data_IF_367838341947
#
_entry.id   IF_367838341947
#
_cell.length_a   1.000
_cell.length_b   1.000
_cell.length_c   1.000
_cell.angle_alpha   90.00
_cell.angle_beta   90.00
_cell.angle_gamma   90.00
#
_symmetry.space_group_name_H-M   'P 1'
#
loop_
_entity.id
_entity.type
_entity.pdbx_description
1 polymer ?
#
# COMPACT_ATOMS: atom_id res chain seq x y z
N UNK A 1 -12.79 -53.98 42.37
CA UNK A 1 -13.85 -53.69 41.72
C UNK A 1 -13.83 -52.17 41.50
N UNK A 2 -12.81 -51.41 42.06
CA UNK A 2 -12.93 -49.73 41.92
C UNK A 2 -12.53 -48.75 41.09
N UNK A 3 -11.37 -49.75 40.55
CA UNK A 3 -10.55 -48.38 39.23
C UNK A 3 -11.21 -48.20 37.99
N UNK A 4 -11.87 -49.11 37.86
CA UNK A 4 -13.42 -49.28 36.66
C UNK A 4 -14.36 -48.48 36.34
N UNK A 5 -15.26 -47.84 37.82
CA UNK A 5 -15.74 -46.85 38.08
C UNK A 5 -15.20 -45.95 37.84
N UNK A 6 -14.02 -45.79 38.30
CA UNK A 6 -13.45 -43.72 38.39
C UNK A 6 -12.70 -43.97 36.90
N UNK A 7 -12.11 -44.80 36.37
CA UNK A 7 -11.90 -44.55 34.75
C UNK A 7 -12.97 -44.46 34.05
N UNK A 8 -14.24 -44.53 34.36
CA UNK A 8 -15.69 -44.44 33.27
C UNK A 8 -15.67 -42.78 33.69
N UNK A 9 -15.65 -42.53 35.08
CA UNK A 9 -15.97 -41.28 35.33
C UNK A 9 -15.22 -39.92 34.77
N UNK A 10 -13.68 -40.24 34.94
CA UNK A 10 -12.58 -39.28 34.12
C UNK A 10 -12.88 -39.58 32.72
N UNK A 11 -13.25 -40.58 31.91
CA UNK A 11 -13.30 -40.17 31.06
C UNK A 11 -14.95 -39.69 30.54
N UNK A 12 -15.59 -39.49 31.03
CA UNK A 12 -16.99 -38.74 31.20
C UNK A 12 -16.81 -37.33 31.45
N UNK A 13 -16.27 -37.11 32.53
CA UNK A 13 -15.53 -35.57 33.08
C UNK A 13 -14.91 -34.89 31.60
N UNK A 14 -13.80 -35.86 30.88
CA UNK A 14 -13.00 -35.51 29.79
C UNK A 14 -13.82 -35.24 28.94
N UNK A 15 -14.86 -35.84 28.36
CA UNK A 15 -15.82 -35.70 27.38
C UNK A 15 -17.07 -34.40 27.32
N UNK A 16 -17.25 -34.30 28.66
CA UNK A 16 -17.62 -33.39 28.88
C UNK A 16 -16.77 -31.77 29.01
N UNK A 17 -16.11 -31.87 29.10
CA UNK A 17 -14.69 -30.74 29.54
C UNK A 17 -14.60 -30.46 27.57
N UNK A 18 -14.10 -31.21 27.03
CA UNK A 18 -14.35 -31.55 25.68
C UNK A 18 -15.62 -30.23 24.93
N UNK A 19 -16.65 -31.40 25.37
CA UNK A 19 -17.76 -30.23 24.39
C UNK A 19 -18.16 -28.84 25.02
N UNK A 20 -17.89 -28.65 26.12
CA UNK A 20 -17.37 -27.41 26.70
C UNK A 20 -16.61 -26.42 25.63
N UNK A 21 -15.74 -27.19 25.99
CA UNK A 21 -14.40 -26.24 25.15
C UNK A 21 -14.78 -26.49 23.11
N UNK A 22 -15.54 -27.04 23.17
CA UNK A 22 -15.72 -26.95 21.38
C UNK A 22 -16.99 -25.77 21.41
N UNK A 23 -17.80 -25.74 22.62
CA UNK A 23 -18.93 -24.66 22.44
C UNK A 23 -18.13 -22.90 22.43
N UNK A 24 -17.38 -23.09 23.38
CA UNK A 24 -16.40 -22.07 23.76
C UNK A 24 -15.29 -21.47 22.54
N UNK A 25 -15.16 -22.45 21.55
CA UNK A 25 -14.29 -22.34 20.50
C UNK A 25 -15.08 -21.86 19.59
N UNK A 26 -16.14 -22.76 19.33
CA UNK A 26 -17.02 -21.94 18.29
C UNK A 26 -17.83 -20.82 18.88
N UNK A 27 -18.44 -20.09 19.82
CA UNK A 27 -18.97 -18.79 20.33
C UNK A 27 -17.53 -18.01 19.79
N UNK A 28 -16.41 -17.98 20.11
CA UNK A 28 -15.35 -17.56 20.19
C UNK A 28 -15.16 -16.97 18.76
N UNK A 29 -15.45 -18.34 17.60
CA UNK A 29 -15.21 -17.92 16.48
C UNK A 29 -16.18 -17.32 15.68
N UNK A 30 -17.57 -17.53 16.45
CA UNK A 30 -18.66 -16.57 16.28
C UNK A 30 -18.72 -15.03 16.06
N UNK A 31 -17.87 -14.19 17.50
CA UNK A 31 -17.27 -13.55 18.09
C UNK A 31 -16.57 -12.66 16.95
N UNK A 32 -15.38 -13.38 16.63
CA UNK A 32 -14.57 -13.16 15.70
C UNK A 32 -15.07 -13.19 14.19
N UNK A 33 -16.09 -13.81 13.76
CA UNK A 33 -16.46 -13.39 12.48
C UNK A 33 -17.93 -12.19 12.98
N UNK A 34 -18.07 -11.71 13.72
CA UNK A 34 -19.07 -10.69 13.54
C UNK A 34 -18.07 -9.56 14.11
N UNK A 35 -17.02 -9.61 14.94
CA UNK A 35 -16.59 -8.61 15.16
C UNK A 35 -15.34 -8.37 14.06
N UNK A 36 -15.08 -9.12 13.04
CA UNK A 36 -14.37 -8.92 11.61
C UNK A 36 -15.46 -7.82 10.85
N UNK A 37 -16.71 -7.85 10.96
CA UNK A 37 -17.11 -6.47 9.85
C UNK A 37 -16.95 -5.91 10.82
N UNK A 38 -17.25 -5.62 12.14
CA UNK A 38 -17.22 -4.14 12.65
C UNK A 38 -16.55 -3.49 12.98
N UNK A 39 -14.78 -4.24 12.58
CA UNK A 39 -13.71 -4.04 12.63
C UNK A 39 -13.16 -3.25 11.70
N UNK A 40 -13.88 -4.02 10.57
CA UNK A 40 -14.03 -3.15 9.34
C UNK A 40 -14.81 -1.86 9.01
N UNK A 41 -15.98 -1.50 9.53
CA UNK A 41 -16.60 -0.99 9.94
C UNK A 41 -16.00 0.46 10.60
N UNK A 42 -15.55 0.25 11.54
CA UNK A 42 -14.84 1.13 12.58
C UNK A 42 -13.54 1.69 11.99
N UNK A 43 -13.14 0.66 11.48
CA UNK A 43 -11.53 1.13 10.45
C UNK A 43 -12.42 1.82 9.08
N UNK A 44 -13.22 1.68 8.68
CA UNK A 44 -13.54 2.48 7.37
C UNK A 44 -13.66 3.77 8.08
N UNK A 45 -14.85 4.00 8.88
CA UNK A 45 -15.23 5.93 10.09
C UNK A 45 -14.18 6.32 10.52
N UNK A 46 -13.36 5.95 11.17
CA UNK A 46 -12.19 6.84 12.02
C UNK A 46 -10.66 6.60 10.84
N UNK A 47 -10.34 6.19 9.67
CA UNK A 47 -9.00 6.68 9.35
C UNK A 47 -9.29 7.18 7.78
N UNK A 48 -10.72 7.21 7.28
CA UNK A 48 -11.02 7.38 5.57
C UNK A 48 -10.96 8.71 5.51
N UNK A 49 -10.89 10.24 6.34
CA UNK A 49 -10.84 11.83 5.99
C UNK A 49 -9.58 12.20 5.85
N UNK A 50 -8.29 12.06 6.42
CA UNK A 50 -7.26 12.71 5.91
C UNK A 50 -6.08 11.83 5.45
N UNK A 51 -5.53 11.96 4.19
CA UNK A 51 -4.44 11.41 4.39
C UNK A 51 -3.27 12.28 5.03
N UNK A 52 -1.80 12.34 5.28
CA UNK A 52 -1.44 12.65 5.94
C UNK A 52 -0.52 13.22 4.16
N UNK A 53 0.07 14.48 4.67
CA UNK A 53 1.36 15.28 3.82
C UNK A 53 2.49 15.25 4.70
N UNK A 54 4.26 14.82 4.30
CA UNK A 54 5.08 14.51 4.69
C UNK A 54 6.11 15.34 3.86
N UNK A 55 6.68 16.57 4.38
CA UNK A 55 7.35 17.56 3.66
C UNK A 55 8.84 16.49 3.33
N UNK A 56 9.04 16.46 1.99
CA UNK A 56 10.12 16.33 1.69
C UNK A 56 11.14 17.40 0.65
N UNK A 57 12.47 17.28 0.13
CA UNK A 57 13.29 18.16 -0.46
C UNK A 57 13.03 18.06 -1.83
N UNK A 58 12.46 17.46 -2.54
CA UNK A 58 12.19 17.11 -4.35
C UNK A 58 10.94 17.95 -4.58
N UNK A 59 10.97 17.79 -6.21
CA UNK A 59 9.73 18.67 -6.26
C UNK A 59 8.64 17.58 -7.28
N UNK A 60 8.95 16.48 -6.49
CA UNK A 60 8.36 15.08 -6.61
C UNK A 60 7.63 14.63 -5.63
N UNK A 61 6.44 13.91 -5.81
CA UNK A 61 5.43 13.70 -4.80
C UNK A 61 4.85 11.78 -5.29
N UNK A 62 5.11 11.44 -4.16
CA UNK A 62 4.78 10.09 -3.66
C UNK A 62 3.53 9.69 -3.08
N UNK A 63 2.33 9.24 -3.66
CA UNK A 63 1.47 9.38 -3.05
C UNK A 63 0.96 6.86 -2.68
N UNK A 64 1.15 7.17 -1.29
CA UNK A 64 1.19 5.76 -0.77
C UNK A 64 -0.35 5.59 0.14
N UNK A 65 -1.43 4.47 -0.88
CA UNK A 65 -1.95 4.53 -0.33
C UNK A 65 -2.64 3.59 0.78
N UNK A 66 -1.45 2.86 0.84
CA UNK A 66 -1.34 2.09 2.16
C UNK A 66 -0.23 2.38 3.32
N UNK A 67 -0.13 3.45 3.23
CA UNK A 67 0.92 4.15 4.08
C UNK A 67 0.94 4.30 5.16
N UNK A 68 -0.79 4.01 5.54
CA UNK A 68 -1.42 4.35 7.21
C UNK A 68 -1.54 2.75 7.79
N UNK A 69 -1.70 1.91 6.61
CA UNK A 69 -2.42 1.02 7.82
C UNK A 69 -1.76 0.13 8.04
N UNK A 70 -1.66 -0.20 9.42
CA UNK A 70 -0.77 -1.30 10.30
C UNK A 70 -0.67 -2.57 10.01
N UNK A 71 0.78 -3.10 9.88
CA UNK A 71 0.97 -4.18 9.05
C UNK A 71 1.43 -4.32 7.69
N UNK A 72 1.22 -2.94 6.85
CA UNK A 72 1.26 -3.09 5.52
C UNK A 72 2.70 -2.69 5.39
N UNK A 73 3.24 -3.28 4.01
CA UNK A 73 4.71 -3.42 4.50
C UNK A 73 5.29 -2.26 4.07
N UNK A 74 4.61 -1.19 3.54
CA UNK A 74 5.24 0.13 3.36
C UNK A 74 5.60 0.88 3.90
N UNK A 75 3.94 0.60 4.74
CA UNK A 75 4.38 1.73 6.24
C UNK A 75 4.69 1.76 7.13
N UNK A 76 5.37 0.71 7.51
CA UNK A 76 6.69 0.32 8.44
C UNK A 76 7.96 1.43 7.56
N UNK A 77 8.50 1.53 6.43
CA UNK A 77 9.13 2.44 5.64
C UNK A 77 9.12 4.01 5.66
N UNK A 78 7.60 4.02 5.42
CA UNK A 78 7.23 5.49 5.59
C UNK A 78 7.14 5.89 7.06
N UNK A 79 7.24 5.07 8.32
CA UNK A 79 6.72 5.78 9.52
C UNK A 79 8.73 5.81 9.94
N UNK A 80 9.45 4.97 9.62
CA UNK A 80 10.69 5.66 10.02
C UNK A 80 11.28 6.47 9.16
N UNK A 81 11.09 7.12 8.04
CA UNK A 81 11.43 7.78 6.91
C UNK A 81 10.85 9.24 7.35
N UNK A 82 11.44 10.20 7.94
CA UNK A 82 11.40 11.76 8.03
C UNK A 82 12.57 12.41 7.32
N UNK A 83 12.59 13.93 6.86
CA UNK A 83 13.19 14.73 6.32
C UNK A 83 14.13 14.66 4.67
N UNK A 84 14.99 14.60 5.06
CA UNK A 84 16.08 15.11 4.03
C UNK A 84 16.51 13.42 3.27
N UNK A 85 16.51 13.91 1.98
CA UNK A 85 16.86 12.62 0.91
C UNK A 85 15.52 11.67 0.89
N UNK A 86 14.10 12.11 0.63
CA UNK A 86 12.99 11.61 0.32
C UNK A 86 11.86 12.72 -0.24
N UNK A 87 11.24 12.02 -1.20
CA UNK A 87 10.52 12.90 -2.14
C UNK A 87 9.27 13.65 -1.29
N UNK A 88 8.53 14.57 -1.61
CA UNK A 88 7.12 14.62 -0.78
C UNK A 88 6.50 13.62 -0.61
N UNK A 89 5.94 13.27 0.28
CA UNK A 89 5.15 11.91 0.12
C UNK A 89 3.34 12.18 0.74
N UNK A 90 2.66 12.00 0.25
CA UNK A 90 0.80 11.24 0.46
C UNK A 90 1.03 10.10 0.88
N UNK A 91 0.34 9.90 2.40
CA UNK A 91 -0.06 8.91 2.83
C UNK A 91 -1.48 8.53 2.92
N UNK A 92 -1.89 7.58 2.70
CA UNK A 92 -3.62 7.23 3.01
C UNK A 92 -3.39 6.07 3.60
N UNK A 93 -4.58 5.70 4.05
CA UNK A 93 -4.88 4.29 5.38
C UNK A 93 -6.07 3.44 4.10
N UNK A 94 -6.29 4.28 3.02
CA UNK A 94 -7.48 3.61 1.66
C UNK A 94 -6.92 2.66 0.56
N UNK A 95 -6.70 1.49 0.52
CA UNK A 95 -6.04 0.55 -0.94
C UNK A 95 -7.35 0.81 -1.61
N UNK A 96 -8.27 1.33 -1.24
CA UNK A 96 -9.35 0.67 -2.51
C UNK A 96 -10.21 2.19 -3.28
N UNK A 97 -8.87 3.10 -2.92
CA UNK A 97 -9.06 4.64 -3.81
C UNK A 97 -10.82 5.09 -3.86
N UNK A 98 -10.89 5.20 -2.62
CA UNK A 98 -12.31 6.02 -2.11
C UNK A 98 -12.27 7.26 -3.25
N UNK A 99 -12.93 7.68 -3.51
CA UNK A 99 -13.39 9.55 -4.10
C UNK A 99 -13.13 10.55 -3.38
N UNK A 100 -13.33 9.98 -2.03
CA UNK A 100 -12.90 11.44 -1.19
C UNK A 100 -11.40 11.17 -0.57
N UNK A 101 -10.89 10.25 -0.31
CA UNK A 101 -9.42 10.07 -0.32
C UNK A 101 -8.55 10.82 -1.82
N UNK A 102 -9.22 10.06 -2.61
CA UNK A 102 -8.21 10.70 -4.23
C UNK A 102 -8.77 11.80 -3.86
N UNK A 103 -9.80 12.39 -3.91
CA UNK A 103 -10.26 13.94 -4.07
C UNK A 103 -8.73 15.00 -3.11
N UNK A 104 -9.01 13.83 -2.19
CA UNK A 104 -7.96 14.88 -0.55
C UNK A 104 -6.36 14.66 -0.95
N UNK A 105 -5.93 14.19 -1.89
CA UNK A 105 -4.90 14.16 -2.19
C UNK A 105 -4.81 14.40 -3.47
N UNK A 106 -5.25 14.68 -4.34
CA UNK A 106 -5.58 15.62 -5.56
C UNK A 106 -5.03 17.91 -5.04
N UNK A 107 -5.94 17.62 -3.95
CA UNK A 107 -5.86 18.87 -3.56
C UNK A 107 -4.35 19.08 -2.80
N UNK A 108 -4.25 18.02 -2.34
CA UNK A 108 -2.94 18.17 -1.47
C UNK A 108 -1.73 18.28 -3.02
N UNK A 109 -1.94 17.83 -3.83
CA UNK A 109 -1.31 17.85 -5.07
C UNK A 109 -1.12 19.15 -5.67
N UNK A 110 -2.32 19.80 -5.66
CA UNK A 110 -2.22 21.15 -6.05
C UNK A 110 -1.81 22.01 -5.39
N UNK A 111 -1.82 22.02 -4.01
CA UNK A 111 -1.63 22.84 -3.08
C UNK A 111 -0.20 22.72 -3.01
N UNK A 112 0.77 21.94 -3.21
CA UNK A 112 2.15 22.00 -3.35
C UNK A 112 2.31 22.41 -4.66
N UNK A 113 1.91 22.43 -5.90
CA UNK A 113 2.13 22.73 -6.81
C UNK A 113 2.16 24.11 -6.89
N UNK A 114 1.21 24.96 -5.75
CA UNK A 114 1.32 26.52 -6.26
C UNK A 114 2.31 26.67 -5.04
N UNK A 115 2.80 26.02 -4.12
CA UNK A 115 3.88 26.58 -3.62
C UNK A 115 5.35 26.08 -4.61
N UNK A 116 5.06 24.98 -5.16
CA UNK A 116 6.86 24.94 -5.60
C UNK A 116 6.13 24.28 -6.74
N UNK A 117 6.40 24.34 -8.46
CA UNK A 117 6.29 23.22 -9.70
C UNK A 117 6.59 22.18 -9.13
N UNK A 118 5.84 21.01 -9.72
CA UNK A 118 5.57 19.86 -9.64
C UNK A 118 6.14 18.79 -11.09
N UNK A 119 7.42 18.29 -10.10
CA UNK A 119 7.67 17.94 -11.60
C UNK A 119 7.80 16.31 -12.10
N UNK A 120 6.86 15.74 -11.15
CA UNK A 120 6.30 14.29 -11.00
C UNK A 120 5.19 13.50 -9.85
N UNK A 121 4.41 12.82 -10.48
CA UNK A 121 3.81 12.26 -9.16
C UNK A 121 3.70 10.72 -9.64
N UNK A 122 3.81 10.17 -8.62
CA UNK A 122 4.04 8.62 -8.70
C UNK A 122 3.07 7.95 -7.20
N UNK A 123 2.05 7.41 -7.49
CA UNK A 123 1.20 6.40 -7.09
C UNK A 123 2.20 5.22 -6.77
N UNK A 124 2.70 5.29 -5.50
CA UNK A 124 3.39 3.59 -5.36
C UNK A 124 2.69 2.56 -4.11
N UNK A 125 2.73 1.62 -4.72
CA UNK A 125 1.60 0.42 -4.38
C UNK A 125 2.62 -1.00 -4.34
N UNK A 126 1.69 -1.73 -3.90
CA UNK A 126 2.39 -3.45 -3.83
C UNK A 126 1.39 -3.97 -4.27
N UNK A 127 1.76 -5.24 -4.96
CA UNK A 127 0.58 -6.54 -4.94
C UNK A 127 1.42 -7.82 -4.77
N UNK A 128 0.32 -8.59 -4.62
CA UNK A 128 0.73 -10.15 -4.57
C UNK A 128 1.07 -10.47 -6.00
N UNK A 129 2.46 -11.11 -6.83
CA UNK A 129 2.21 -11.26 -8.31
C UNK A 129 2.11 -13.10 -8.30
N UNK A 130 1.41 -13.21 -9.61
CA UNK A 130 1.50 -14.81 -9.97
C UNK A 130 2.81 -15.39 -9.81
N UNK A 131 2.81 -16.31 -9.81
CA UNK A 131 4.12 -17.03 -9.71
C UNK A 131 5.33 -17.12 -10.65
N UNK A 132 4.85 -17.20 -11.69
CA UNK A 132 6.20 -16.82 -13.14
C UNK A 132 6.35 -15.82 -13.07
N UNK A 133 5.89 -14.70 -12.19
CA UNK A 133 6.32 -12.90 -12.69
C UNK A 133 6.72 -12.56 -11.10
N UNK A 134 6.30 -13.64 -9.89
CA UNK A 134 6.92 -13.28 -8.64
C UNK A 134 8.56 -13.66 -8.23
N UNK A 135 9.44 -12.84 -8.71
CA UNK A 135 10.98 -12.91 -8.46
C UNK A 135 11.01 -12.30 -7.56
N UNK A 136 12.44 -11.91 -6.80
CA UNK A 136 12.31 -11.20 -5.54
C UNK A 136 12.51 -9.92 -5.78
N UNK A 137 12.88 -9.07 -7.12
CA UNK A 137 12.81 -7.51 -6.89
C UNK A 137 11.95 -7.57 -8.44
N UNK A 138 10.97 -7.51 -8.75
CA UNK A 138 9.84 -7.16 -9.34
C UNK A 138 9.13 -5.95 -9.11
N UNK A 139 8.71 -4.98 -10.00
CA UNK A 139 7.98 -3.71 -9.82
C UNK A 139 7.63 -3.61 -11.43
N UNK A 140 6.08 -2.62 -11.08
CA UNK A 140 5.26 -3.00 -12.54
C UNK A 140 5.36 -1.50 -12.67
N UNK A 141 5.67 -0.47 -13.66
CA UNK A 141 5.04 0.53 -14.02
C UNK A 141 3.40 0.18 -15.17
N UNK A 142 2.72 1.18 -14.57
CA UNK A 142 1.77 0.94 -15.10
C UNK A 142 1.36 1.81 -16.10
N UNK A 143 1.07 1.47 -17.49
CA UNK A 143 0.94 2.07 -18.71
C UNK A 143 -0.60 2.84 -18.92
N UNK A 144 -1.65 1.98 -18.43
CA UNK A 144 -2.89 2.37 -19.05
C UNK A 144 -3.36 4.26 -18.67
N UNK A 145 -2.65 4.32 -17.64
CA UNK A 145 -2.71 6.01 -17.05
C UNK A 145 -1.36 6.26 -17.48
N UNK A 146 -0.83 6.96 -17.62
CA UNK A 146 0.49 7.44 -17.77
C UNK A 146 0.70 9.22 -18.54
N UNK A 147 1.78 9.97 -17.70
CA UNK A 147 1.52 11.39 -18.49
C UNK A 147 2.96 11.81 -18.27
N UNK A 148 3.36 12.64 -18.74
CA UNK A 148 5.36 13.01 -19.26
C UNK A 148 5.74 12.38 -20.46
N UNK A 149 7.02 12.78 -21.17
CA UNK A 149 7.68 12.14 -22.04
C UNK A 149 8.20 10.71 -22.22
N UNK A 150 7.97 10.19 -23.12
CA UNK A 150 8.83 8.90 -23.34
C UNK A 150 10.27 8.74 -22.61
N UNK A 151 10.47 9.56 -23.24
CA UNK A 151 12.27 10.07 -22.60
C UNK A 151 12.58 9.94 -21.20
N UNK A 152 11.34 10.89 -20.44
CA UNK A 152 11.19 10.51 -18.48
C UNK A 152 11.38 9.47 -17.98
N UNK A 153 9.83 9.00 -18.58
CA UNK A 153 9.61 7.46 -18.07
C UNK A 153 10.61 6.46 -18.53
N UNK A 154 11.69 6.64 -19.60
CA UNK A 154 12.68 5.86 -19.99
C UNK A 154 13.93 6.39 -18.67
N UNK A 155 14.20 7.28 -18.56
CA UNK A 155 15.15 7.68 -17.46
C UNK A 155 15.22 7.38 -16.49
N UNK A 156 13.86 7.60 -15.40
CA UNK A 156 12.72 6.59 -14.52
C UNK A 156 13.43 5.31 -14.73
N UNK A 157 12.39 4.64 -15.35
CA UNK A 157 12.93 3.17 -15.57
C UNK A 157 14.75 2.77 -15.45
N UNK A 158 15.32 3.01 -16.10
CA UNK A 158 16.70 3.12 -15.78
C UNK A 158 17.23 3.10 -14.73
N UNK A 159 17.07 4.34 -13.78
CA UNK A 159 17.54 4.61 -12.83
C UNK A 159 17.16 3.43 -11.35
N UNK A 160 15.74 2.86 -11.65
CA UNK A 160 15.32 1.89 -11.06
C UNK A 160 15.52 1.01 -10.76
N UNK A 161 16.06 0.20 -12.07
CA UNK A 161 16.88 -1.13 -13.07
C UNK A 161 18.06 -0.90 -12.22
N UNK A 162 18.90 0.24 -12.25
CA UNK A 162 20.30 0.40 -11.44
C UNK A 162 20.54 0.32 -10.05
N UNK A 163 19.13 -0.62 -9.34
CA UNK A 163 19.19 -0.51 -7.89
C UNK A 163 18.83 -2.26 -8.26
N UNK A 164 18.74 -2.85 -9.17
CA UNK A 164 18.97 -4.40 -9.55
C UNK A 164 17.40 -5.13 -9.82
N UNK A 165 16.65 -4.10 -9.98
CA UNK A 165 14.86 -3.81 -9.67
C UNK A 165 14.69 -4.37 -11.36
N UNK A 166 13.69 -5.65 -11.28
CA UNK A 166 13.17 -5.98 -12.69
C UNK A 166 11.83 -5.04 -13.01
N UNK A 167 12.03 -4.54 -13.88
CA UNK A 167 11.09 -3.32 -14.30
C UNK A 167 9.82 -3.79 -15.10
N UNK A 168 8.68 -4.66 -14.99
CA UNK A 168 7.92 -4.86 -16.25
C UNK A 168 6.95 -3.61 -16.47
N UNK A 169 6.17 -3.34 -17.43
CA UNK A 169 5.10 -2.55 -17.71
C UNK A 169 3.81 -3.15 -18.12
N UNK A 170 2.93 -3.18 -17.43
CA UNK A 170 0.88 -3.46 -17.63
C UNK A 170 0.22 -2.29 -17.79
N UNK A 171 -0.69 -2.62 -18.71
CA UNK A 171 -1.77 -1.82 -19.32
C UNK A 171 -3.22 -2.25 -17.92
N UNK A 172 -2.79 -2.06 -16.92
CA UNK A 172 -4.02 -1.79 -16.00
C UNK A 172 -4.34 -2.98 -15.23
N UNK A 173 -3.49 -4.44 -15.10
CA UNK A 173 -3.57 -5.00 -14.20
C UNK A 173 -3.16 -4.82 -12.81
N UNK A 174 -2.18 -4.08 -13.19
CA UNK A 174 -1.22 -4.01 -12.02
C UNK A 174 -1.09 -2.13 -11.73
N UNK A 175 -1.54 -1.57 -12.54
CA UNK A 175 -1.21 -0.05 -13.43
C UNK A 175 -2.41 0.74 -13.58
N UNK A 176 -2.59 1.88 -13.21
CA UNK A 176 -3.07 3.25 -13.86
C UNK A 176 -4.81 2.78 -13.34
N UNK A 177 -4.64 3.28 -11.71
CA UNK A 177 -5.72 2.86 -11.12
C UNK A 177 -6.40 4.53 -11.04
N UNK A 178 -7.63 4.74 -10.42
CA UNK A 178 -8.26 5.94 -10.43
C UNK A 178 -7.50 6.73 -9.94
N UNK A 179 -6.54 6.90 -8.58
CA UNK A 179 -6.16 7.93 -8.33
C UNK A 179 -5.10 8.45 -9.40
N UNK A 180 -4.11 8.33 -10.65
CA UNK A 180 -3.35 8.47 -11.51
C UNK A 180 -4.37 8.86 -12.73
N UNK A 181 -5.51 8.62 -12.96
CA UNK A 181 -6.64 8.82 -13.47
C UNK A 181 -7.08 10.52 -12.90
N UNK A 182 -7.01 10.73 -12.23
CA UNK A 182 -7.85 11.69 -11.59
C UNK A 182 -6.73 13.16 -11.54
N UNK A 183 -5.38 12.79 -10.88
CA UNK A 183 -4.09 13.40 -11.06
C UNK A 183 -3.83 13.77 -12.65
N UNK A 184 -3.87 13.26 -13.47
CA UNK A 184 -3.57 13.35 -14.75
C UNK A 184 -4.48 14.39 -15.38
N UNK A 185 -6.03 13.76 -14.93
CA UNK A 185 -7.54 15.14 -15.41
C UNK A 185 -7.05 16.52 -14.71
N UNK A 186 -6.44 16.06 -13.73
CA UNK A 186 -6.20 18.50 -13.00
C UNK A 186 -5.35 18.88 -13.31
N UNK A 187 -4.38 18.25 -14.31
CA UNK A 187 -3.09 18.79 -14.66
C UNK A 187 -3.78 19.07 -16.05
N UNK A 188 -4.84 19.03 -17.23
CA UNK A 188 -4.57 19.27 -18.55
C UNK A 188 -4.52 20.66 -18.76
N UNK A 189 -4.78 21.66 -17.92
CA UNK A 189 -4.42 22.74 -18.18
C UNK A 189 -3.32 23.53 -17.77
N UNK A 190 -1.87 22.64 -17.69
CA UNK A 190 -0.97 22.98 -17.09
C UNK A 190 0.32 22.70 -17.67
N UNK A 191 1.21 22.88 -17.85
CA UNK A 191 3.01 22.16 -17.88
C UNK A 191 2.78 20.77 -17.26
N UNK A 192 2.38 19.75 -18.10
CA UNK A 192 1.95 17.87 -17.74
C UNK A 192 3.22 17.61 -16.59
N UNK A 193 3.18 17.38 -15.36
CA UNK A 193 4.04 16.67 -14.23
C UNK A 193 4.14 15.19 -15.12
N UNK A 194 5.11 14.45 -15.19
CA UNK A 194 5.18 13.07 -15.28
C UNK A 194 4.34 12.45 -13.94
N UNK A 195 3.56 11.19 -14.58
CA UNK A 195 2.25 10.94 -13.60
C UNK A 195 2.38 9.68 -13.93
N UNK A 196 2.79 8.40 -12.78
CA UNK A 196 2.92 7.10 -13.35
C UNK A 196 2.67 6.35 -11.95
N UNK A 197 2.18 5.48 -11.94
CA UNK A 197 1.58 4.46 -11.36
C UNK A 197 2.94 3.23 -10.83
N UNK A 198 3.59 2.60 -9.86
CA UNK A 198 4.50 1.68 -9.48
C UNK A 198 3.91 0.96 -8.70
N UNK A 199 4.29 -0.69 -9.46
CA UNK A 199 3.08 -1.34 -7.86
C UNK A 199 4.42 -2.48 -7.83
N UNK A 200 5.03 -2.20 -6.48
CA UNK A 200 6.06 -3.01 -5.90
C UNK A 200 5.28 -4.77 -6.19
N UNK A 201 6.65 -5.78 -6.29
CA UNK A 201 5.94 -7.28 -5.43
C UNK A 201 5.64 -7.17 -4.47
N UNK A 202 4.92 -7.95 -3.72
CA UNK A 202 4.88 -8.23 -2.20
C UNK A 202 6.28 -8.33 -1.25
N UNK A 203 7.44 -9.05 -2.22
CA UNK A 203 8.71 -9.60 -1.55
C UNK A 203 9.61 -8.21 -1.54
N UNK A 204 9.50 -7.37 -2.91
CA UNK A 204 9.76 -6.08 -2.84
C UNK A 204 9.29 -5.17 -1.59
N UNK A 205 8.44 -5.06 -1.41
CA UNK A 205 7.42 -4.21 -0.60
C UNK A 205 7.90 -4.32 0.51
N UNK A 206 8.45 -6.00 1.25
CA UNK A 206 8.89 -6.52 2.59
C UNK A 206 10.36 -6.06 1.92
N UNK A 207 10.83 -5.62 1.36
CA UNK A 207 12.27 -5.34 1.95
C UNK A 207 12.62 -3.78 2.16
N UNK A 208 12.53 -3.50 3.56
CA UNK A 208 12.93 -1.76 3.61
C UNK A 208 13.79 -1.61 3.16
N UNK A 209 15.34 -1.77 3.17
CA UNK A 209 16.28 -1.22 2.65
C UNK A 209 16.04 -1.29 0.71
N UNK A 210 16.08 -2.08 0.06
CA UNK A 210 15.56 -1.84 -1.24
C UNK A 210 14.69 -0.50 -1.45
N UNK A 211 13.41 -0.54 -0.63
CA UNK A 211 12.27 0.85 -0.38
C UNK A 211 12.73 1.87 0.17
N UNK A 212 13.76 1.82 0.65
CA UNK A 212 14.13 3.24 1.02
C UNK A 212 15.27 3.86 -0.40
N UNK A 213 15.90 2.89 -0.58
CA UNK A 213 16.55 3.65 -2.02
C UNK A 213 15.79 3.49 -2.93
N UNK A 214 14.40 2.81 -3.15
CA UNK A 214 13.84 3.38 -4.28
C UNK A 214 13.06 4.86 -4.29
N UNK A 215 13.04 4.96 -2.73
CA UNK A 215 12.28 6.64 -2.16
C UNK A 215 13.56 7.66 -2.25
N UNK A 216 15.06 7.13 -2.41
CA UNK A 216 15.99 8.02 -2.40
C UNK A 216 15.97 8.29 -3.76
N UNK A 217 15.82 7.54 -4.77
CA UNK A 217 16.04 7.90 -6.11
C UNK A 217 14.85 8.75 -6.40
N UNK A 218 13.75 8.31 -6.27
CA UNK A 218 12.84 9.49 -6.03
C UNK A 218 13.25 10.69 -5.98
N UNK A 219 13.57 10.97 -4.29
CA UNK A 219 14.02 12.04 -4.34
C UNK A 219 15.07 12.87 -5.08
N UNK A 220 15.60 12.15 -5.88
CA UNK A 220 16.77 12.64 -6.93
C UNK A 220 16.40 12.82 -7.95
N UNK A 221 15.39 12.30 -8.58
CA UNK A 221 15.00 12.44 -9.93
C UNK A 221 14.64 14.12 -10.60
#
# INVERSE_FOLDING_TARGET
MSGARQRRNLIHELDRTEKVLEVLLSRLSNLNAILEPIERDMKVTDFASSGVYVQGESRGIVCVLSGLIKGDPLERVLSEKRGSGIPVLIKAGDRSESQAIVESIVNMVHAQGQKKPVEFVVNLRWSVFPRPIDKENIMIIGTRYSSGGDHEVKRFKAQLEALGIVILEDDGEYGGGPLVYEVIRSFKNKPEPLVIELTLSHKLSENVTLVARILNVLAAF
#
